data_IF_685397088465
#
_entry.id   IF_685397088465
#
_cell.length_a   1.000
_cell.length_b   1.000
_cell.length_c   1.000
_cell.angle_alpha   90.00
_cell.angle_beta   90.00
_cell.angle_gamma   90.00
#
_symmetry.space_group_name_H-M   'P 1'
#
loop_
_entity.id
_entity.type
_entity.pdbx_description
1 polymer ?
#
# COMPACT_ATOMS: atom_id res chain seq x y z
N UNK A 1 -4.22 38.38 23.02
CA UNK A 1 -3.54 36.69 23.32
C UNK A 1 -4.98 35.80 23.02
N UNK A 2 -4.94 35.21 22.25
CA UNK A 2 -6.36 34.07 21.78
C UNK A 2 -6.38 34.26 19.92
N UNK A 3 -6.60 33.48 19.32
CA UNK A 3 -6.43 32.61 19.20
C UNK A 3 -5.73 31.53 17.77
N UNK A 4 -4.65 30.52 17.73
CA UNK A 4 -4.32 30.08 16.60
C UNK A 4 -5.09 29.19 16.33
N UNK A 5 -5.69 28.86 15.19
CA UNK A 5 -6.12 27.82 14.60
C UNK A 5 -5.39 27.17 14.34
N UNK A 6 -4.55 26.01 14.98
CA UNK A 6 -3.96 25.36 14.31
C UNK A 6 -4.95 24.58 13.57
N UNK A 7 -5.77 24.24 12.63
CA UNK A 7 -6.36 23.38 11.95
C UNK A 7 -5.69 21.83 11.88
N UNK A 8 -5.79 20.77 12.89
CA UNK A 8 -5.28 19.93 12.68
C UNK A 8 -5.44 19.28 11.19
N UNK A 9 -5.23 19.00 10.03
CA UNK A 9 -5.22 18.31 9.17
C UNK A 9 -5.46 16.73 9.61
N UNK A 10 -6.81 16.15 9.74
CA UNK A 10 -7.41 15.44 10.19
C UNK A 10 -7.07 14.15 8.53
N UNK A 11 -6.37 13.16 8.27
CA UNK A 11 -6.75 12.30 7.34
C UNK A 11 -8.20 11.95 7.15
N UNK A 12 -8.97 11.54 6.71
CA UNK A 12 -9.85 10.62 6.26
C UNK A 12 -9.07 8.74 5.79
N UNK A 13 -10.00 8.05 6.51
CA UNK A 13 -9.68 6.75 6.43
C UNK A 13 -9.57 6.28 5.16
N UNK A 14 -10.30 6.93 3.80
CA UNK A 14 -9.82 6.48 2.75
C UNK A 14 -8.72 7.18 1.89
N UNK A 15 -8.19 8.36 2.91
CA UNK A 15 -7.34 9.43 2.25
C UNK A 15 -5.45 8.03 2.41
N UNK A 16 -6.22 8.04 3.92
CA UNK A 16 -5.00 6.81 4.93
C UNK A 16 -4.98 5.46 3.86
N UNK A 17 -6.31 4.47 3.80
CA UNK A 17 -6.33 3.40 3.08
C UNK A 17 -5.12 3.63 1.66
N UNK A 18 -5.36 5.00 0.68
CA UNK A 18 -5.09 5.39 -0.56
C UNK A 18 -3.13 4.94 -0.18
N UNK A 19 -2.99 6.27 0.75
CA UNK A 19 -1.62 6.11 0.89
C UNK A 19 -0.74 4.40 1.34
N UNK A 20 -1.70 4.23 2.23
CA UNK A 20 -1.11 2.36 2.46
C UNK A 20 -1.11 1.24 0.97
N UNK A 21 -2.29 1.76 0.58
CA UNK A 21 -2.21 1.26 -0.71
C UNK A 21 -0.60 1.47 -1.61
N UNK A 22 -0.46 2.69 -1.44
CA UNK A 22 0.89 2.87 -2.35
C UNK A 22 1.87 2.09 -2.19
N UNK A 23 2.21 2.38 -0.73
CA UNK A 23 3.19 2.43 0.07
C UNK A 23 3.19 0.95 0.23
N UNK A 24 2.34 0.04 0.29
CA UNK A 24 2.29 -1.85 0.13
C UNK A 24 2.95 -2.00 -0.98
N UNK A 25 2.39 -1.53 -1.94
CA UNK A 25 3.04 -1.87 -3.70
C UNK A 25 4.52 -1.33 -3.74
N UNK A 26 4.97 -0.20 -3.34
CA UNK A 26 6.34 0.15 -2.99
C UNK A 26 7.22 -0.81 -2.56
N UNK A 27 6.57 -1.71 -1.62
CA UNK A 27 7.35 -2.39 -0.50
C UNK A 27 7.34 -4.17 -1.19
N UNK A 28 6.05 -4.16 -2.43
CA UNK A 28 6.37 -5.64 -3.08
C UNK A 28 7.08 -5.69 -4.09
N UNK A 29 7.39 -4.46 -4.52
CA UNK A 29 8.43 -4.10 -5.82
C UNK A 29 9.97 -4.30 -5.18
N UNK A 30 10.22 -3.36 -4.05
CA UNK A 30 11.21 -3.42 -3.18
C UNK A 30 12.00 -4.68 -2.59
N UNK A 31 11.18 -5.31 -2.41
CA UNK A 31 11.45 -6.86 -1.39
C UNK A 31 11.04 -8.00 -2.74
N UNK A 32 10.62 -7.75 -3.61
CA UNK A 32 10.72 -8.65 -4.84
C UNK A 32 12.21 -8.18 -5.74
N UNK A 33 12.42 -6.97 -5.60
CA UNK A 33 13.65 -6.82 -6.45
C UNK A 33 14.87 -7.21 -5.45
N UNK A 34 14.84 -7.53 -4.29
CA UNK A 34 16.02 -7.34 -3.00
C UNK A 34 16.06 -9.07 -2.84
N UNK A 35 14.84 -10.14 -3.25
CA UNK A 35 14.82 -11.55 -3.31
C UNK A 35 16.25 -11.49 -4.48
N UNK A 36 15.79 -10.76 -5.80
CA UNK A 36 16.74 -11.08 -6.76
C UNK A 36 17.74 -11.08 -6.43
N UNK A 37 18.21 -9.97 -5.99
CA UNK A 37 20.09 -9.67 -6.09
C UNK A 37 20.18 -10.00 -4.58
N UNK A 38 19.78 -10.83 -4.04
CA UNK A 38 20.03 -11.76 -2.34
C UNK A 38 20.85 -12.74 -2.83
N UNK A 39 22.61 -12.68 -2.16
CA UNK A 39 23.98 -14.02 -3.08
C UNK A 39 23.58 -14.79 -1.43
N UNK A 40 23.39 -14.29 -0.35
CA UNK A 40 23.43 -14.63 1.01
C UNK A 40 22.24 -15.89 0.76
N UNK A 41 22.03 -16.93 0.70
CA UNK A 41 21.06 -17.43 1.03
C UNK A 41 19.64 -17.35 2.76
N UNK A 42 20.35 -17.06 3.67
CA UNK A 42 19.61 -16.55 4.56
C UNK A 42 18.95 -15.41 4.63
N UNK A 43 19.74 -14.67 4.18
CA UNK A 43 19.34 -13.25 4.13
C UNK A 43 18.25 -13.70 2.71
N UNK A 44 18.67 -14.11 1.89
CA UNK A 44 17.55 -14.03 0.86
C UNK A 44 15.79 -14.99 1.71
N UNK A 45 16.39 -15.71 2.25
CA UNK A 45 14.62 -16.83 2.66
C UNK A 45 14.22 -15.42 3.71
N UNK A 46 14.96 -15.11 4.26
CA UNK A 46 14.19 -13.92 5.73
C UNK A 46 13.25 -12.89 4.35
N UNK A 47 13.85 -12.34 3.19
CA UNK A 47 13.84 -11.66 2.53
C UNK A 47 12.16 -12.01 1.83
N UNK A 48 12.46 -12.97 1.64
CA UNK A 48 10.92 -14.25 0.55
C UNK A 48 10.41 -14.23 1.60
N UNK A 49 10.45 -14.21 2.62
CA UNK A 49 8.81 -14.58 3.89
C UNK A 49 8.63 -13.59 4.00
N UNK A 50 9.30 -12.01 4.38
CA UNK A 50 8.83 -10.83 4.47
C UNK A 50 7.78 -10.50 2.84
N UNK A 51 8.17 -10.79 1.90
CA UNK A 51 7.69 -10.75 0.54
C UNK A 51 6.01 -11.00 1.03
N UNK A 52 6.42 -12.15 1.03
CA UNK A 52 5.13 -13.27 1.24
C UNK A 52 4.25 -12.99 2.21
N UNK A 53 4.70 -12.08 3.39
CA UNK A 53 3.94 -11.14 4.68
C UNK A 53 3.60 -10.04 3.80
N UNK A 54 4.01 -9.78 2.99
CA UNK A 54 3.62 -8.05 2.07
C UNK A 54 2.61 -8.77 1.11
N UNK A 55 2.92 -9.27 0.46
CA UNK A 55 1.99 -9.68 -0.56
C UNK A 55 0.35 -10.17 0.14
N UNK A 56 0.11 -11.00 1.36
CA UNK A 56 -0.91 -11.39 2.03
C UNK A 56 -1.50 -10.09 2.83
N UNK A 57 -0.58 -9.05 3.29
CA UNK A 57 -1.10 -8.00 3.62
C UNK A 57 -1.58 -6.88 2.83
N UNK A 58 -1.02 -7.07 1.39
CA UNK A 58 -1.54 -5.88 0.51
C UNK A 58 -3.12 -6.03 -0.25
N UNK A 59 -2.98 -7.71 -0.12
CA UNK A 59 -4.75 -8.70 -0.51
C UNK A 59 -5.61 -7.60 0.48
N UNK A 60 -5.06 -8.31 1.77
CA UNK A 60 -5.93 -7.91 2.87
C UNK A 60 -6.36 -5.98 3.03
N UNK A 61 -5.43 -5.59 2.39
CA UNK A 61 -5.89 -3.92 2.63
C UNK A 61 -6.52 -3.38 1.32
N UNK A 62 -6.22 -4.62 -0.16
CA UNK A 62 -6.82 -4.03 -1.05
C UNK A 62 -8.38 -4.71 -1.62
N UNK A 63 -8.73 -5.55 -0.62
CA UNK A 63 -9.79 -6.49 -0.05
C UNK A 63 -10.68 -4.97 0.74
N UNK A 64 -9.74 -4.31 1.67
CA UNK A 64 -10.66 -3.53 2.67
C UNK A 64 -11.27 -2.67 1.99
N UNK A 65 -10.20 -1.79 1.08
CA UNK A 65 -10.75 -0.72 0.54
C UNK A 65 -11.55 -1.05 -0.90
N UNK A 66 -11.67 -2.37 -1.41
CA UNK A 66 -12.68 -2.12 -2.41
C UNK A 66 -14.18 -2.77 -1.77
N UNK A 67 -14.10 -3.02 -0.53
CA UNK A 67 -15.21 -3.61 0.19
C UNK A 67 -15.81 -1.82 0.77
N UNK A 68 -14.73 -0.82 1.04
CA UNK A 68 -15.53 0.20 1.03
C UNK A 68 -15.61 1.24 0.06
N UNK A 69 -15.80 0.84 -0.85
CA UNK A 69 -15.82 1.61 -2.42
C UNK A 69 -14.83 2.23 -2.78
N UNK A 70 -13.53 2.43 -1.63
CA UNK A 70 -12.07 3.27 -1.55
C UNK A 70 -11.58 3.32 -2.82
N UNK A 71 -11.46 1.95 -3.30
CA UNK A 71 -10.38 1.01 -4.27
C UNK A 71 -10.87 0.36 -5.52
N UNK A 72 -10.91 0.60 -6.30
CA UNK A 72 -11.73 0.06 -7.41
C UNK A 72 -11.12 -0.39 -8.57
N UNK A 73 -10.29 -1.27 -8.47
CA UNK A 73 -8.82 -2.13 -9.72
C UNK A 73 -9.70 -2.68 -10.10
N UNK A 74 -10.70 -3.12 -10.62
CA UNK A 74 -11.86 -3.67 -11.54
C UNK A 74 -12.32 -2.60 -12.77
N UNK A 75 -12.36 -1.35 -12.76
CA UNK A 75 -12.83 -0.57 -13.36
C UNK A 75 -11.89 -0.94 -15.00
N UNK A 76 -11.95 -0.74 -15.79
CA UNK A 76 -11.83 -0.56 -17.37
C UNK A 76 -10.84 0.26 -17.49
N UNK A 77 -9.80 0.39 -18.07
CA UNK A 77 -8.79 1.65 -18.62
C UNK A 77 -9.52 2.53 -18.81
N UNK A 78 -10.73 3.23 -19.52
CA UNK A 78 -11.23 4.17 -19.64
C UNK A 78 -12.15 4.59 -18.84
N UNK A 79 -12.71 4.22 -17.59
CA UNK A 79 -13.09 4.13 -16.18
C UNK A 79 -11.73 4.53 -15.20
N UNK A 80 -10.93 4.19 -15.08
CA UNK A 80 -9.20 4.60 -14.32
C UNK A 80 -8.98 5.98 -14.41
N UNK A 81 -9.30 6.43 -15.99
CA UNK A 81 -8.67 8.25 -16.60
C UNK A 81 -9.59 8.85 -16.16
N UNK A 82 -11.03 8.42 -15.68
CA UNK A 82 -11.99 9.69 -15.50
C UNK A 82 -12.14 10.25 -13.94
N UNK A 83 -11.46 11.02 -13.56
CA UNK A 83 -11.55 11.67 -12.47
C UNK A 83 -12.61 11.91 -11.99
#
# INVERSE_FOLDING_TARGET
MLEVFVDYISLGDQEIASDMLKDSRFSLISLGRAVTEATNPQLKGLILSNLLTAVEQHHQLSDLASQKDWYKPLLTPQQQVRK
#
